data_IF_697451838215
#
_entry.id   IF_697451838215
#
_cell.length_a   1.000
_cell.length_b   1.000
_cell.length_c   1.000
_cell.angle_alpha   90.00
_cell.angle_beta   90.00
_cell.angle_gamma   90.00
#
_symmetry.space_group_name_H-M   'P 1'
#
loop_
_entity.id
_entity.type
_entity.pdbx_description
1 polymer ?
#
# COMPACT_ATOMS: atom_id res chain seq x y z
N UNK A 1 21.79 2.66 -34.05
CA UNK A 1 21.35 2.82 -33.09
C UNK A 1 21.18 1.68 -32.65
N UNK A 2 22.07 1.84 -31.66
CA UNK A 2 22.43 0.88 -30.65
C UNK A 2 21.67 0.26 -29.03
N UNK A 3 21.77 -0.53 -29.16
CA UNK A 3 21.19 -1.63 -27.62
C UNK A 3 21.57 -0.61 -26.78
N UNK A 4 21.04 -0.06 -26.30
CA UNK A 4 21.12 1.16 -25.02
C UNK A 4 20.42 0.84 -23.84
N UNK A 5 19.65 -0.16 -23.53
CA UNK A 5 18.38 -0.42 -22.82
C UNK A 5 19.71 -1.57 -21.65
N UNK A 6 20.42 -1.78 -21.77
CA UNK A 6 21.16 -2.97 -20.95
C UNK A 6 21.70 -2.73 -20.21
N UNK A 7 21.94 -1.67 -19.41
CA UNK A 7 22.68 -1.37 -18.31
C UNK A 7 22.14 -0.60 -16.88
N UNK A 8 20.64 -0.70 -17.08
CA UNK A 8 19.99 -0.62 -15.80
C UNK A 8 20.08 -1.83 -15.03
N UNK A 9 21.52 -1.92 -13.63
CA UNK A 9 20.96 -3.19 -12.68
C UNK A 9 19.39 -2.94 -11.83
N UNK A 10 18.00 -3.39 -12.54
CA UNK A 10 16.95 -4.05 -12.30
C UNK A 10 17.51 -5.61 -12.04
N UNK A 11 17.11 -5.71 -10.91
CA UNK A 11 17.30 -7.25 -10.88
C UNK A 11 16.58 -7.58 -12.05
N UNK A 12 17.34 -8.83 -12.54
CA UNK A 12 17.01 -9.29 -14.13
C UNK A 12 15.39 -9.85 -14.42
N UNK A 13 14.67 -10.16 -13.10
CA UNK A 13 13.65 -10.69 -12.73
C UNK A 13 12.24 -9.19 -12.82
N UNK A 14 12.86 -8.61 -12.62
CA UNK A 14 12.39 -6.83 -13.15
C UNK A 14 12.41 -6.02 -14.45
N UNK A 15 13.20 -6.17 -15.28
CA UNK A 15 13.18 -5.77 -16.54
C UNK A 15 12.00 -6.37 -17.57
N UNK A 16 12.00 -7.24 -17.50
CA UNK A 16 10.79 -7.40 -18.67
C UNK A 16 9.34 -6.94 -17.91
N UNK A 17 8.90 -7.53 -16.95
CA UNK A 17 7.44 -6.53 -15.96
C UNK A 17 7.87 -4.63 -16.59
N UNK A 18 8.50 -3.92 -16.10
CA UNK A 18 9.14 -2.68 -16.00
C UNK A 18 9.06 -2.61 -17.40
N UNK A 19 9.50 -3.22 -18.45
CA UNK A 19 9.50 -3.36 -20.27
C UNK A 19 8.22 -2.70 -20.40
N UNK A 20 6.81 -4.48 -19.85
CA UNK A 20 5.86 -4.24 -20.62
C UNK A 20 4.76 -3.25 -19.76
N UNK A 21 5.36 -2.68 -18.98
CA UNK A 21 4.38 -1.67 -18.03
C UNK A 21 5.11 0.09 -18.98
N UNK A 22 6.66 0.02 -19.28
CA UNK A 22 6.59 1.23 -20.03
C UNK A 22 6.05 1.24 -21.46
N UNK A 23 6.28 0.48 -21.98
CA UNK A 23 5.22 -0.13 -23.43
C UNK A 23 3.58 0.95 -23.53
N UNK A 24 3.15 -0.12 -22.48
CA UNK A 24 1.68 -0.19 -22.23
C UNK A 24 1.33 1.34 -21.84
N UNK A 25 2.37 2.22 -21.19
CA UNK A 25 2.09 3.57 -20.96
C UNK A 25 2.02 4.64 -21.68
N UNK A 26 3.21 4.31 -22.94
CA UNK A 26 3.82 4.48 -23.99
C UNK A 26 2.26 4.97 -25.25
N UNK A 27 1.96 3.26 -25.83
CA UNK A 27 0.59 3.00 -26.30
C UNK A 27 -0.56 3.77 -25.71
N UNK A 28 -0.63 3.53 -24.26
CA UNK A 28 -1.57 4.74 -23.95
C UNK A 28 -1.76 6.13 -24.48
N UNK A 29 -0.43 6.46 -23.96
CA UNK A 29 -0.73 8.34 -24.70
C UNK A 29 -0.70 8.13 -25.92
N UNK A 30 0.23 7.64 -26.88
CA UNK A 30 0.21 7.68 -28.41
C UNK A 30 -1.46 7.75 -29.09
N UNK A 31 -2.12 6.95 -28.13
CA UNK A 31 -4.02 6.22 -27.94
C UNK A 31 -4.48 8.06 -28.04
N UNK A 32 -3.86 8.37 -26.38
CA UNK A 32 -4.58 9.85 -25.93
C UNK A 32 -4.28 11.13 -27.38
N UNK A 33 -3.09 10.98 -27.62
CA UNK A 33 -2.82 12.54 -28.53
C UNK A 33 -3.64 12.06 -30.37
N UNK A 34 -4.05 10.68 -30.86
CA UNK A 34 -4.34 10.02 -31.48
C UNK A 34 -6.26 10.85 -31.34
N UNK A 35 -6.55 10.14 -30.25
CA UNK A 35 -8.63 10.33 -29.56
C UNK A 35 -8.81 12.13 -29.25
N UNK A 36 -7.71 12.50 -28.59
CA UNK A 36 -8.08 13.94 -28.06
C UNK A 36 -7.35 14.90 -28.43
N UNK A 37 -6.47 14.88 -29.47
CA UNK A 37 -5.77 16.09 -30.42
C UNK A 37 -5.88 15.60 -31.92
N UNK A 38 -6.81 14.76 -32.21
CA UNK A 38 -6.84 14.19 -33.60
C UNK A 38 -5.42 14.42 -34.52
N UNK A 39 -4.31 13.78 -33.89
CA UNK A 39 -3.11 13.32 -34.63
C UNK A 39 -3.30 11.89 -35.64
N UNK A 40 -2.70 12.27 -36.47
CA UNK A 40 -2.27 11.20 -37.23
C UNK A 40 -1.32 10.22 -36.41
N UNK A 41 -1.65 8.68 -36.78
CA UNK A 41 -0.91 7.72 -35.56
C UNK A 41 0.77 8.17 -35.84
N UNK A 42 1.38 8.52 -36.95
CA UNK A 42 2.46 9.07 -36.98
C UNK A 42 3.07 10.38 -36.05
N UNK A 43 1.97 11.33 -36.04
CA UNK A 43 2.40 12.28 -35.82
C UNK A 43 1.86 12.30 -34.05
N UNK A 44 1.22 11.31 -33.92
CA UNK A 44 1.08 11.24 -32.22
C UNK A 44 2.23 10.17 -31.46
N UNK A 45 2.55 9.72 -32.34
CA UNK A 45 3.84 8.75 -32.18
C UNK A 45 5.04 9.87 -31.70
N UNK A 46 5.11 10.28 -32.69
CA UNK A 46 6.19 11.63 -32.89
C UNK A 46 6.10 12.61 -31.56
N UNK A 47 4.92 12.96 -31.06
CA UNK A 47 4.72 13.55 -30.09
C UNK A 47 4.79 13.26 -28.75
N UNK A 48 4.30 11.89 -28.96
CA UNK A 48 4.43 11.40 -27.99
C UNK A 48 6.29 10.83 -27.56
N UNK A 49 7.12 10.67 -27.96
CA UNK A 49 8.82 10.49 -28.16
C UNK A 49 9.19 11.97 -28.07
N UNK A 50 8.41 13.08 -27.66
CA UNK A 50 8.51 14.48 -27.82
C UNK A 50 9.54 14.86 -28.95
N UNK A 51 9.44 14.24 -29.98
CA UNK A 51 9.86 14.58 -31.21
C UNK A 51 9.85 15.94 -31.55
N UNK A 52 8.91 17.01 -31.53
CA UNK A 52 8.64 18.41 -31.87
C UNK A 52 9.53 18.99 -30.27
N UNK A 53 9.87 18.55 -29.46
CA UNK A 53 10.45 19.23 -28.27
C UNK A 53 12.05 20.01 -28.47
N UNK A 54 12.38 21.09 -28.39
CA UNK A 54 13.78 21.53 -28.36
C UNK A 54 14.38 20.64 -27.44
N UNK A 55 15.76 21.04 -27.72
CA UNK A 55 16.74 20.49 -26.52
C UNK A 55 16.47 21.07 -25.08
N UNK A 56 15.78 22.52 -25.03
CA UNK A 56 15.92 23.31 -23.88
C UNK A 56 14.67 22.36 -22.94
N UNK A 57 13.30 22.36 -24.20
CA UNK A 57 12.39 22.20 -23.26
C UNK A 57 12.06 20.48 -22.91
N UNK A 58 13.05 19.83 -23.58
CA UNK A 58 13.48 18.55 -23.32
C UNK A 58 14.18 18.06 -21.79
N UNK A 59 15.29 19.21 -22.22
CA UNK A 59 15.67 19.41 -20.51
C UNK A 59 14.98 19.65 -19.29
N UNK A 60 13.87 20.66 -19.81
CA UNK A 60 13.07 21.30 -18.46
C UNK A 60 12.45 20.45 -17.87
N UNK A 61 11.92 19.35 -19.06
CA UNK A 61 10.61 18.63 -18.60
C UNK A 61 11.10 17.36 -17.61
N UNK A 62 12.72 16.72 -18.28
CA UNK A 62 13.40 16.15 -17.53
C UNK A 62 13.59 16.46 -15.95
N UNK A 63 14.14 17.73 -15.64
CA UNK A 63 14.53 18.58 -14.53
C UNK A 63 13.24 18.18 -14.07
N UNK A 64 11.86 18.97 -14.48
CA UNK A 64 10.47 18.55 -13.90
C UNK A 64 9.95 17.63 -13.30
N UNK A 65 10.23 16.15 -14.04
CA UNK A 65 10.31 15.20 -13.28
C UNK A 65 11.11 14.60 -12.29
N UNK A 66 12.14 14.84 -12.03
CA UNK A 66 13.13 14.79 -11.34
C UNK A 66 12.64 15.54 -9.85
N UNK A 67 11.93 16.40 -10.00
CA UNK A 67 11.84 17.40 -9.12
C UNK A 67 10.29 17.00 -8.47
N UNK A 68 9.75 16.17 -9.09
CA UNK A 68 8.31 15.67 -8.42
C UNK A 68 8.41 14.41 -7.39
N UNK A 69 7.17 14.92 -6.69
CA UNK A 69 7.02 13.90 -5.60
C UNK A 69 6.40 13.01 -6.49
N UNK A 70 7.65 11.28 -5.49
CA UNK A 70 7.07 9.79 -5.63
C UNK A 70 6.53 9.51 -6.27
N UNK A 71 5.47 9.41 -5.90
CA UNK A 71 3.60 9.05 -4.99
C UNK A 71 3.19 9.65 -6.88
N UNK A 72 3.50 10.89 -6.84
CA UNK A 72 3.19 11.51 -8.43
C UNK A 72 3.62 11.62 -9.74
N UNK A 73 4.99 10.76 -9.65
CA UNK A 73 5.31 10.05 -11.44
C UNK A 73 5.09 9.45 -11.78
N UNK A 74 4.46 9.49 -12.96
CA UNK A 74 3.48 8.85 -13.80
C UNK A 74 4.14 7.87 -14.33
N UNK A 75 3.71 6.64 -14.88
CA UNK A 75 4.48 5.54 -16.12
C UNK A 75 4.87 6.03 -17.58
N UNK A 76 3.92 7.68 -17.74
CA UNK A 76 4.70 8.44 -18.91
C UNK A 76 5.78 8.83 -18.55
N UNK A 77 6.02 9.60 -17.40
CA UNK A 77 6.91 10.36 -16.88
C UNK A 77 8.12 9.48 -16.82
N UNK A 78 7.96 8.46 -16.29
CA UNK A 78 9.00 7.08 -16.20
C UNK A 78 9.53 6.94 -17.95
N UNK A 79 8.87 6.55 -18.80
CA UNK A 79 9.06 6.10 -20.38
C UNK A 79 9.47 7.70 -20.95
N UNK A 80 9.16 8.92 -20.50
CA UNK A 80 10.14 9.60 -21.79
C UNK A 80 11.71 9.81 -20.68
N UNK A 81 11.37 10.23 -19.52
CA UNK A 81 12.80 9.89 -18.61
C UNK A 81 13.63 8.79 -19.53
N UNK A 82 13.38 7.55 -19.74
CA UNK A 82 13.91 6.29 -20.27
C UNK A 82 13.93 6.67 -21.88
N UNK A 83 13.38 6.87 -22.22
CA UNK A 83 13.73 7.25 -23.85
C UNK A 83 14.84 8.42 -24.14
N UNK A 84 14.47 9.01 -23.57
CA UNK A 84 15.69 10.36 -23.58
C UNK A 84 17.15 10.42 -22.72
N UNK A 85 17.14 9.36 -21.90
CA UNK A 85 18.21 9.47 -20.70
C UNK A 85 18.24 7.95 -19.75
N UNK A 86 18.14 7.08 -19.94
CA UNK A 86 18.45 5.62 -19.58
C UNK A 86 19.28 5.95 -18.41
N UNK A 87 20.05 6.37 -18.14
CA UNK A 87 20.86 7.10 -16.75
C UNK A 87 20.01 7.31 -15.65
N UNK A 88 19.25 8.45 -15.83
CA UNK A 88 18.47 9.48 -15.52
C UNK A 88 17.07 8.25 -15.46
N UNK A 89 16.40 7.78 -15.78
CA UNK A 89 15.37 6.71 -15.43
C UNK A 89 15.77 5.71 -14.29
N UNK A 90 17.22 4.95 -14.76
CA UNK A 90 17.88 3.98 -14.13
C UNK A 90 17.89 4.86 -12.23
N UNK A 91 18.44 6.02 -12.45
CA UNK A 91 18.26 6.99 -11.09
C UNK A 91 17.34 7.06 -10.04
N UNK A 92 16.07 7.39 -11.24
CA UNK A 92 14.91 7.94 -10.33
C UNK A 92 14.20 6.68 -10.32
N UNK A 93 14.15 5.43 -11.03
CA UNK A 93 13.53 4.06 -10.95
C UNK A 93 14.20 3.51 -9.38
N UNK A 94 15.46 3.99 -8.98
CA UNK A 94 15.97 3.30 -7.56
C UNK A 94 15.50 4.30 -6.77
N UNK A 95 15.23 5.60 -6.60
CA UNK A 95 14.90 6.30 -5.98
C UNK A 95 13.38 5.90 -5.39
N UNK A 96 12.56 5.85 -6.26
CA UNK A 96 11.66 5.62 -6.64
C UNK A 96 11.22 4.42 -5.38
N UNK A 97 12.05 3.00 -5.67
CA UNK A 97 11.93 2.00 -4.93
C UNK A 97 12.22 2.32 -3.44
N UNK A 98 13.15 2.98 -3.58
CA UNK A 98 13.63 3.62 -1.68
C UNK A 98 12.79 4.64 -1.23
N UNK A 99 12.27 5.08 -2.19
CA UNK A 99 11.03 6.57 -1.25
C UNK A 99 9.59 5.63 -1.20
N UNK A 100 9.08 4.10 -1.73
CA UNK A 100 8.32 3.71 -1.94
C UNK A 100 8.32 2.31 -0.36
N UNK A 101 9.82 1.90 -0.55
CA UNK A 101 10.25 1.59 1.27
C UNK A 101 9.94 2.49 2.14
N UNK A 102 10.72 3.32 2.01
CA UNK A 102 9.94 4.67 3.27
C UNK A 102 9.40 4.66 3.66
N UNK A 103 8.15 4.86 2.61
CA UNK A 103 6.76 5.11 2.61
C UNK A 103 5.92 3.90 3.54
N UNK A 104 6.57 2.96 3.18
CA UNK A 104 6.46 1.66 3.76
C UNK A 104 6.50 1.33 5.03
N UNK A 105 7.85 1.82 5.55
CA UNK A 105 8.73 1.41 6.68
C UNK A 105 8.17 2.61 7.88
N UNK A 106 7.78 3.51 7.51
CA UNK A 106 7.03 5.13 8.33
C UNK A 106 5.85 4.71 8.57
N UNK A 107 4.97 3.53 7.60
CA UNK A 107 3.53 3.38 7.97
C UNK A 107 2.66 3.93 7.43
N UNK A 108 3.27 5.67 6.71
CA UNK A 108 2.48 6.87 6.14
C UNK A 108 1.26 6.47 5.23
N UNK A 109 1.49 5.03 4.50
CA UNK A 109 0.60 4.53 3.43
C UNK A 109 -0.83 4.67 4.11
N UNK A 110 -0.37 3.24 5.17
CA UNK A 110 -1.78 2.99 5.96
C UNK A 110 -2.34 3.90 6.96
N UNK A 111 -1.76 4.69 7.16
CA UNK A 111 -2.31 5.94 8.37
C UNK A 111 -3.04 6.92 7.38
N UNK A 112 -2.58 6.89 6.03
CA UNK A 112 -3.61 7.61 5.09
C UNK A 112 -4.76 7.09 4.31
N UNK A 113 -4.55 5.93 4.72
CA UNK A 113 -5.83 4.96 4.00
C UNK A 113 -6.96 5.12 4.76
N UNK A 114 -6.65 5.42 6.14
CA UNK A 114 -7.61 5.30 7.54
C UNK A 114 -8.18 6.99 7.70
N UNK A 115 -7.28 7.71 7.20
CA UNK A 115 -7.91 9.55 7.21
C UNK A 115 -8.94 9.67 6.20
N UNK A 116 -9.86 8.94 6.58
CA UNK A 116 -11.26 9.34 5.09
C UNK A 116 -11.31 10.86 4.89
N UNK A 117 -11.77 10.86 7.09
CA UNK A 117 -12.67 12.58 6.86
C UNK A 117 -11.56 13.04 7.79
N UNK A 118 -9.89 13.04 7.07
CA UNK A 118 -9.06 14.14 7.19
C UNK A 118 -8.20 14.72 8.34
N UNK A 119 -8.61 14.16 9.38
CA UNK A 119 -8.13 14.77 10.66
C UNK A 119 -6.70 13.75 11.29
N UNK A 120 -6.03 14.95 11.37
CA UNK A 120 -4.31 14.93 11.69
C UNK A 120 -3.94 13.81 12.75
N UNK A 121 -5.47 13.81 13.59
CA UNK A 121 -5.22 13.22 15.48
C UNK A 121 -5.17 11.94 14.94
N UNK A 122 -6.29 11.48 14.10
CA UNK A 122 -6.59 10.03 13.89
C UNK A 122 -5.39 9.08 13.36
N UNK A 123 -4.07 10.08 12.26
CA UNK A 123 -3.33 9.88 11.51
C UNK A 123 -2.15 9.33 12.82
N UNK A 124 -2.04 10.81 13.77
CA UNK A 124 -1.65 10.37 14.79
C UNK A 124 -1.19 9.20 15.60
N UNK A 125 -2.98 9.01 16.06
CA UNK A 125 -2.96 7.93 16.64
C UNK A 125 -3.01 6.22 16.36
N UNK A 126 -3.17 6.68 14.97
CA UNK A 126 -2.53 5.06 14.49
C UNK A 126 -1.42 4.73 14.18
N UNK A 127 -0.16 5.96 13.53
CA UNK A 127 0.62 5.80 14.11
C UNK A 127 1.78 5.44 15.44
N UNK A 128 1.41 6.04 16.37
CA UNK A 128 1.31 5.83 17.86
C UNK A 128 1.00 3.91 18.16
N UNK A 129 -0.21 4.13 18.01
CA UNK A 129 -0.17 2.24 18.30
C UNK A 129 0.70 1.80 17.40
N UNK A 130 1.04 1.61 16.02
CA UNK A 130 2.21 1.03 15.08
C UNK A 130 3.17 0.82 15.90
N UNK A 131 3.91 1.94 15.97
CA UNK A 131 5.10 2.52 16.51
C UNK A 131 5.26 1.89 18.45
N UNK A 132 4.13 1.63 19.44
CA UNK A 132 4.09 0.68 20.32
C UNK A 132 4.53 -0.54 19.71
N UNK A 133 3.61 -1.06 18.66
CA UNK A 133 3.22 -2.41 18.24
C UNK A 133 4.62 -2.80 17.95
N UNK A 134 5.38 -2.24 16.85
CA UNK A 134 7.00 -2.21 16.28
C UNK A 134 8.01 -2.44 17.92
N UNK A 135 8.13 -1.28 18.39
CA UNK A 135 8.52 -1.56 19.61
C UNK A 135 8.54 -2.50 20.33
N UNK A 136 7.54 -2.85 21.19
CA UNK A 136 7.21 -4.26 21.76
C UNK A 136 7.87 -5.78 20.91
N UNK A 137 7.17 -5.76 20.06
CA UNK A 137 7.26 -7.10 19.04
C UNK A 137 8.35 -7.08 18.30
N UNK A 138 9.43 -5.94 17.93
CA UNK A 138 10.82 -6.38 17.54
C UNK A 138 10.34 -7.01 16.50
N UNK A 139 10.00 -6.64 15.45
CA UNK A 139 9.67 -7.61 13.85
C UNK A 139 11.23 -7.84 13.20
N UNK A 140 11.33 -8.64 12.77
CA UNK A 140 12.41 -8.84 11.60
C UNK A 140 11.57 -8.53 10.41
N UNK A 141 12.22 -7.91 9.30
CA UNK A 141 12.02 -7.22 8.15
C UNK A 141 11.30 -8.36 7.18
N UNK A 142 10.35 -7.66 6.39
CA UNK A 142 9.46 -8.55 5.57
C UNK A 142 8.05 -9.30 5.99
N UNK A 143 7.68 -10.01 6.71
CA UNK A 143 6.33 -10.92 6.27
C UNK A 143 6.28 -10.74 8.47
N UNK A 144 7.00 -10.08 9.32
CA UNK A 144 6.84 -10.42 10.32
C UNK A 144 6.56 -8.67 10.86
N UNK A 145 7.26 -7.74 9.97
CA UNK A 145 6.62 -6.16 10.32
C UNK A 145 5.65 -5.83 9.38
N UNK A 146 4.84 -6.66 8.43
CA UNK A 146 3.87 -6.93 7.55
C UNK A 146 2.69 -7.20 8.69
N UNK A 147 2.84 -8.42 9.36
CA UNK A 147 2.02 -8.61 10.36
C UNK A 147 1.51 -8.15 11.72
N UNK A 148 2.77 -7.33 11.83
CA UNK A 148 2.56 -6.33 13.24
C UNK A 148 2.02 -4.91 12.90
N UNK A 149 2.23 -4.63 11.57
CA UNK A 149 1.66 -3.62 10.79
C UNK A 149 0.10 -4.08 10.65
N UNK A 150 -0.39 -5.05 10.24
CA UNK A 150 -1.83 -5.80 10.01
C UNK A 150 -2.83 -5.72 11.33
N UNK A 151 -1.78 -6.30 12.47
CA UNK A 151 -2.10 -6.36 13.60
C UNK A 151 -2.59 -4.58 14.56
N UNK A 152 -1.49 -3.76 14.04
CA UNK A 152 -2.13 -2.42 13.85
C UNK A 152 -3.03 -1.43 13.59
N UNK A 153 -3.26 -1.57 12.58
CA UNK A 153 -4.27 -1.77 11.85
C UNK A 153 -5.73 -2.19 12.29
N UNK A 154 -5.63 -3.71 12.44
CA UNK A 154 -6.93 -3.74 13.42
C UNK A 154 -7.23 -3.57 14.65
N UNK A 155 -6.38 -3.05 15.45
CA UNK A 155 -6.59 -2.65 16.48
C UNK A 155 -7.26 -1.16 16.44
N UNK A 156 -6.45 -0.61 15.37
CA UNK A 156 -7.10 0.77 15.06
C UNK A 156 -8.38 0.77 14.98
N UNK A 157 -9.07 0.04 13.93
CA UNK A 157 -9.95 0.16 13.46
C UNK A 157 -11.15 -0.65 14.65
N UNK A 158 -10.73 -1.63 15.36
CA UNK A 158 -11.34 -2.09 17.15
C UNK A 158 -11.89 -1.10 17.24
N UNK A 159 -10.71 -0.33 17.94
CA UNK A 159 -10.85 1.38 18.86
C UNK A 159 -12.05 2.09 18.18
N UNK A 160 -11.25 2.61 16.89
CA UNK A 160 -12.73 3.31 15.73
C UNK A 160 -14.04 2.80 16.14
N UNK A 161 -14.32 1.40 15.64
CA UNK A 161 -16.03 0.95 15.75
C UNK A 161 -16.07 0.90 17.44
N UNK A 162 -15.27 0.76 18.14
CA UNK A 162 -16.22 0.92 19.63
C UNK A 162 -16.44 2.00 20.10
N UNK A 163 -15.60 3.31 19.63
CA UNK A 163 -15.61 4.60 19.71
C UNK A 163 -17.37 5.25 19.53
N UNK A 164 -17.12 4.95 18.21
CA UNK A 164 -18.65 4.88 17.42
C UNK A 164 -20.02 4.41 18.23
N UNK A 165 -19.65 2.87 18.68
CA UNK A 165 -20.65 2.74 19.11
C UNK A 165 -21.29 3.16 20.61
N UNK A 166 -20.12 3.01 21.18
CA UNK A 166 -20.38 4.27 22.13
C UNK A 166 -21.27 5.50 22.06
N UNK A 167 -20.46 6.14 21.06
CA UNK A 167 -20.94 7.50 20.20
C UNK A 167 -22.88 7.35 20.38
N UNK A 168 -22.92 6.42 19.32
CA UNK A 168 -24.24 6.05 18.94
C UNK A 168 -25.16 5.60 20.40
N UNK A 169 -24.62 4.79 21.19
CA UNK A 169 -25.46 4.55 22.42
C UNK A 169 -25.35 5.63 23.23
N UNK A 170 -24.99 6.22 23.42
CA UNK A 170 -25.02 7.78 24.11
C UNK A 170 -25.96 8.61 23.54
N UNK A 171 -25.81 8.60 22.67
CA UNK A 171 -26.76 9.78 21.89
C UNK A 171 -27.96 9.16 21.97
N UNK A 172 -28.52 7.69 21.66
CA UNK A 172 -29.67 7.21 21.39
C UNK A 172 -30.50 7.46 23.19
N UNK A 173 -29.23 7.16 24.53
CA UNK A 173 -29.63 7.40 25.50
C UNK A 173 -30.09 8.98 25.70
N UNK A 174 -29.30 9.54 25.29
CA UNK A 174 -29.69 10.80 25.47
C UNK A 174 -30.77 12.08 24.67
N UNK A 175 -31.19 10.97 23.59
CA UNK A 175 -32.64 10.87 22.84
C UNK A 175 -33.81 10.76 23.65
N UNK A 176 -33.54 9.64 24.75
CA UNK A 176 -34.54 8.97 24.74
C UNK A 176 -34.90 9.45 26.26
N UNK A 177 -34.13 9.72 27.07
CA UNK A 177 -33.90 10.88 28.44
C UNK A 177 -34.79 12.23 27.90
N UNK A 178 -34.32 13.00 27.30
CA UNK A 178 -35.00 14.45 26.69
C UNK A 178 -36.30 14.18 26.54
N UNK A 179 -36.63 13.18 25.44
CA UNK A 179 -37.91 12.77 25.09
C UNK A 179 -38.50 12.38 26.29
N UNK A 180 -38.33 11.36 27.44
CA UNK A 180 -38.96 11.50 28.57
C UNK A 180 -39.50 12.58 29.09
N UNK A 181 -38.08 13.50 29.31
CA UNK A 181 -38.18 14.23 30.08
C UNK A 181 -39.20 15.50 29.47
N UNK A 182 -39.40 16.25 28.16
CA UNK A 182 -40.28 16.36 27.42
C UNK A 182 -41.54 16.37 27.72
N UNK A 183 -42.06 15.14 27.22
CA UNK A 183 -43.31 14.34 26.78
C UNK A 183 -43.68 13.80 27.90
N UNK A 184 -43.18 13.07 29.24
CA UNK A 184 -43.24 11.92 29.66
C UNK A 184 -43.96 10.66 29.95
N UNK A 185 -43.58 10.64 28.31
CA UNK A 185 -43.76 9.32 28.04
C UNK A 185 -42.51 8.45 27.36
N UNK A 186 -42.25 7.55 27.88
CA UNK A 186 -41.04 6.43 27.19
C UNK A 186 -41.46 6.25 25.87
N UNK A 187 -40.41 6.31 25.05
CA UNK A 187 -40.03 5.81 23.04
C UNK A 187 -39.64 4.93 22.81
N UNK A 188 -39.95 3.92 22.12
CA UNK A 188 -38.93 2.75 21.79
C UNK A 188 -38.14 3.75 20.79
N UNK A 189 -37.00 2.70 20.91
CA UNK A 189 -35.88 2.78 20.07
C UNK A 189 -36.01 2.94 18.43
N UNK A 190 -35.28 3.89 18.14
CA UNK A 190 -35.47 4.22 16.55
C UNK A 190 -34.85 2.57 16.10
N UNK A 191 -35.85 2.07 14.66
CA UNK A 191 -34.83 0.73 14.57
C UNK A 191 -33.71 0.93 13.31
N UNK A 192 -33.74 2.25 12.80
CA UNK A 192 -32.54 2.57 12.38
C UNK A 192 -31.08 2.84 13.30
N UNK A 193 -31.91 3.29 14.19
CA UNK A 193 -30.72 3.44 15.24
C UNK A 193 -30.38 2.41 16.21
N UNK A 194 -30.64 1.41 15.99
CA UNK A 194 -30.68 -0.36 16.82
C UNK A 194 -29.70 -1.03 15.88
N UNK A 195 -30.24 -1.02 14.16
CA UNK A 195 -29.16 -1.22 13.21
C UNK A 195 -27.92 -1.09 13.23
N UNK A 196 -28.05 0.27 13.19
CA UNK A 196 -26.38 0.96 13.67
C UNK A 196 -25.68 0.36 14.53
N UNK A 197 -26.19 0.17 15.39
CA UNK A 197 -25.37 0.09 16.72
C UNK A 197 -24.98 -1.53 16.73
N UNK A 198 -25.73 -2.33 16.26
CA UNK A 198 -25.57 -3.95 15.86
C UNK A 198 -24.47 -3.69 14.93
N UNK A 199 -24.31 -2.88 13.50
CA UNK A 199 -23.49 -2.67 12.50
C UNK A 199 -22.46 -2.54 13.33
N UNK A 200 -21.93 -1.24 14.06
CA UNK A 200 -20.70 -0.91 14.56
C UNK A 200 -20.56 -1.97 15.58
N UNK A 201 -21.39 -2.35 16.24
CA UNK A 201 -20.66 -3.72 17.33
C UNK A 201 -20.31 -4.95 16.88
N UNK A 202 -20.69 -5.18 15.33
CA UNK A 202 -20.02 -6.66 14.48
C UNK A 202 -19.09 -5.90 13.97
N UNK A 203 -18.67 -4.91 13.22
CA UNK A 203 -17.95 -4.14 12.59
C UNK A 203 -15.92 -4.32 14.06
N UNK A 204 -16.36 -3.93 15.44
CA UNK A 204 -15.92 -3.87 16.01
C UNK A 204 -15.45 -5.17 16.93
N UNK A 205 -16.08 -6.18 16.46
CA UNK A 205 -16.01 -7.87 17.25
C UNK A 205 -15.11 -8.17 15.92
N UNK A 206 -15.29 -8.16 14.52
CA UNK A 206 -14.33 -8.85 13.23
C UNK A 206 -13.08 -7.60 13.22
N UNK A 207 -13.20 -6.64 13.93
CA UNK A 207 -11.39 -6.26 13.62
C UNK A 207 -10.84 -6.77 14.51
N UNK A 208 -11.74 -6.96 15.56
CA UNK A 208 -11.08 -7.27 17.26
C UNK A 208 -10.51 -8.83 16.83
N UNK A 209 -11.06 -9.99 16.32
CA UNK A 209 -10.73 -10.95 15.73
C UNK A 209 -9.94 -11.00 14.70
N UNK A 210 -9.97 -10.23 13.71
CA UNK A 210 -9.04 -9.79 12.89
C UNK A 210 -7.21 -9.58 13.75
N UNK A 211 -7.38 -9.03 14.76
CA UNK A 211 -5.98 -8.39 15.65
C UNK A 211 -5.49 -9.65 16.42
N UNK A 212 -6.79 -10.82 16.86
CA UNK A 212 -5.87 -11.73 17.41
C UNK A 212 -5.77 -12.80 16.45
N UNK A 213 -6.31 -13.45 15.21
CA UNK A 213 -5.72 -14.01 14.40
C UNK A 213 -4.46 -13.35 13.94
N UNK A 214 -3.91 -12.38 13.35
CA UNK A 214 -2.91 -11.88 13.29
C UNK A 214 -2.04 -11.55 14.41
N UNK A 215 -1.56 -12.01 15.98
CA UNK A 215 -1.29 -11.88 16.71
C UNK A 215 -1.12 -13.15 16.93
N UNK A 216 -1.56 -14.55 16.80
CA UNK A 216 -1.47 -16.08 16.83
C UNK A 216 -0.63 -16.17 15.50
N UNK A 217 -0.69 -15.80 14.35
CA UNK A 217 -0.17 -15.79 13.25
C UNK A 217 1.51 -15.34 13.78
N UNK A 218 1.48 -14.33 14.29
CA UNK A 218 2.68 -14.15 14.34
C UNK A 218 3.92 -14.45 15.63
N UNK A 219 2.67 -14.79 16.58
CA UNK A 219 3.57 -16.10 18.00
C UNK A 219 3.88 -17.84 17.39
N UNK A 220 2.94 -17.97 16.04
CA UNK A 220 3.10 -19.45 15.04
C UNK A 220 3.87 -19.40 14.14
N UNK A 221 4.67 -18.02 13.89
CA UNK A 221 5.60 -17.73 12.72
C UNK A 221 6.96 -17.45 13.80
N UNK A 222 7.54 -17.42 14.84
CA UNK A 222 8.21 -17.33 15.74
C UNK A 222 8.68 -18.33 16.65
N UNK A 223 7.44 -19.40 16.66
CA UNK A 223 7.52 -20.91 16.97
C UNK A 223 8.13 -21.34 16.24
N UNK A 224 7.38 -21.82 15.03
CA UNK A 224 7.87 -22.38 13.97
C UNK A 224 9.34 -21.66 13.11
N UNK A 225 10.25 -22.54 13.57
CA UNK A 225 11.69 -21.65 12.66
C UNK A 225 11.48 -21.85 11.09
N UNK A 226 11.67 -21.04 10.18
CA UNK A 226 11.54 -20.67 9.18
C UNK A 226 11.98 -21.44 8.14
N UNK A 227 11.65 -23.19 7.48
CA UNK A 227 11.16 -24.03 7.21
C UNK A 227 11.05 -23.12 5.86
N UNK A 228 12.23 -22.54 5.47
CA UNK A 228 12.82 -22.52 3.98
C UNK A 228 12.31 -24.06 2.61
N UNK A 229 11.00 -24.19 2.36
CA UNK A 229 11.16 -24.87 1.21
C UNK A 229 11.67 -24.56 -0.29
N UNK A 230 13.13 -25.30 -0.17
CA UNK A 230 14.21 -24.91 -1.40
C UNK A 230 13.04 -25.65 -1.84
N UNK A 231 13.33 -24.75 -3.99
CA UNK A 231 12.77 -25.80 -4.78
C UNK A 231 13.47 -26.80 -5.18
N UNK A 232 13.12 -27.96 -4.84
CA UNK A 232 13.30 -29.19 -5.58
C UNK A 232 13.25 -29.59 -6.82
N UNK A 233 13.32 -28.87 -8.12
CA UNK A 233 12.70 -29.72 -9.36
C UNK A 233 13.10 -31.23 -9.37
N UNK A 234 11.77 -31.76 -9.88
CA UNK A 234 11.95 -33.10 -9.90
C UNK A 234 10.53 -33.19 -11.04
N UNK A 235 11.12 -33.83 -11.99
CA UNK A 235 10.72 -34.75 -12.99
C UNK A 235 11.97 -36.28 -12.81
N UNK A 236 12.25 -37.29 -12.77
CA UNK A 236 10.95 -38.35 -12.30
C UNK A 236 11.90 -38.63 -11.39
N UNK A 237 11.86 -38.28 -9.57
CA UNK A 237 12.36 -38.42 -8.64
C UNK A 237 12.68 -37.64 -7.33
N UNK A 238 11.59 -37.59 -6.63
CA UNK A 238 10.86 -37.11 -5.86
C UNK A 238 11.56 -37.49 -4.38
N UNK A 239 13.03 -36.99 -4.13
CA UNK A 239 12.76 -37.83 -2.07
C UNK A 239 12.44 -36.18 -1.27
N UNK A 240 11.71 -36.62 -0.30
CA UNK A 240 11.73 -35.44 0.97
C UNK A 240 12.60 -35.72 1.73
N UNK A 241 13.71 -34.57 1.96
CA UNK A 241 14.76 -34.80 3.23
C UNK A 241 14.19 -33.54 4.14
N UNK A 242 13.74 -33.88 5.17
CA UNK A 242 13.49 -32.96 6.38
C UNK A 242 14.54 -33.29 7.24
N UNK A 243 15.70 -32.34 7.26
CA UNK A 243 16.62 -32.04 8.25
C UNK A 243 16.27 -31.55 9.18
N UNK A 244 15.95 -31.90 10.32
CA UNK A 244 15.92 -31.36 11.60
C UNK A 244 17.36 -31.13 12.09
N UNK A 245 18.15 -29.56 11.91
CA UNK A 245 19.05 -28.99 12.91
C UNK A 245 19.13 -29.71 14.14
N UNK A 246 19.64 -30.84 14.63
CA UNK A 246 19.94 -30.92 16.16
C UNK A 246 21.23 -30.14 16.23
N UNK A 247 21.62 -28.89 16.82
CA UNK A 247 23.01 -28.42 17.66
C UNK A 247 22.58 -29.60 18.86
N UNK A 248 23.67 -30.55 18.89
CA UNK A 248 24.39 -31.10 20.28
C UNK A 248 25.70 -31.54 19.77
N UNK A 249 26.34 -30.57 20.34
CA UNK A 249 28.22 -30.54 21.01
C UNK A 249 28.65 -29.37 21.83
N UNK A 250 29.09 -29.74 22.74
CA UNK A 250 30.30 -28.90 23.75
C UNK A 250 30.66 -27.89 23.14
#
# INVERSE_FOLDING_TARGET
MGDTLADVPADRAESEPLAAELAGAYGRMVAFYRDQLELSGPEADARARGADDTPAEAAADLARIGDRPPDQVSWFDLNRVADRDPEAFAVLWRALKAAARDELDSGHRAARALDWDGRPWDRARYLAIRDSFRRDYRPGPGIEAALVDLAAEAFADYLAWSEQLHMQAGTEADIERNDLGRHGKWKPQRIFSAEAMANSARMAEQAHARFLRTVATLGDLRRTEPVYVGQVNIAPQQINIARLVSEDDE
#
